data_IF_083952117791
#
_entry.id   IF_083952117791
#
_cell.length_a   1.000
_cell.length_b   1.000
_cell.length_c   1.000
_cell.angle_alpha   90.00
_cell.angle_beta   90.00
_cell.angle_gamma   90.00
#
_symmetry.space_group_name_H-M   'P 1'
#
loop_
_entity.id
_entity.type
_entity.pdbx_description
1 polymer ?
#
# COMPACT_ATOMS: atom_id res chain seq x y z
N UNK A 1 7.58 -5.20 9.55
CA UNK A 1 7.75 -4.33 8.60
C UNK A 1 7.05 -4.53 7.11
N UNK A 2 8.08 -5.34 6.53
CA UNK A 2 8.09 -6.55 4.77
C UNK A 2 7.34 -7.11 5.06
N UNK A 3 6.74 -7.91 5.92
CA UNK A 3 5.68 -9.44 6.37
C UNK A 3 4.53 -8.77 6.46
N UNK A 4 4.09 -7.50 7.28
CA UNK A 4 2.95 -7.27 7.65
C UNK A 4 2.70 -6.27 6.25
N UNK A 5 3.33 -5.80 5.83
CA UNK A 5 2.85 -5.04 4.08
C UNK A 5 2.40 -6.10 3.25
N UNK A 6 3.54 -7.38 3.44
CA UNK A 6 2.70 -8.64 2.73
C UNK A 6 1.88 -9.10 2.51
N UNK A 7 1.17 -9.00 3.72
CA UNK A 7 -0.06 -9.60 4.50
C UNK A 7 -1.10 -8.96 3.76
N UNK A 8 -1.27 -7.48 4.01
CA UNK A 8 -1.84 -6.28 2.99
C UNK A 8 -2.36 -6.66 2.27
N UNK A 9 -1.19 -6.66 1.31
CA UNK A 9 -1.09 -6.81 0.01
C UNK A 9 -2.22 -8.13 -0.54
N UNK A 10 -2.10 -9.21 0.04
CA UNK A 10 -3.02 -10.52 -0.37
C UNK A 10 -4.41 -9.83 -0.12
N UNK A 11 -4.55 -8.97 1.24
CA UNK A 11 -5.94 -8.72 1.31
C UNK A 11 -6.62 -7.75 0.09
N UNK A 12 -6.01 -7.24 -0.38
CA UNK A 12 -5.97 -6.18 -1.48
C UNK A 12 -6.86 -7.06 -2.58
N UNK A 13 -6.59 -8.52 -2.83
CA UNK A 13 -7.29 -9.18 -4.21
C UNK A 13 -8.70 -9.88 -3.69
N UNK A 14 -9.32 -9.32 -2.32
CA UNK A 14 -10.61 -9.74 -1.73
C UNK A 14 -11.10 -8.23 -1.77
N UNK A 15 -10.96 -7.02 -1.20
CA UNK A 15 -11.25 -5.66 -1.45
C UNK A 15 -11.18 -4.67 -2.39
N UNK A 16 -12.41 -4.97 -2.56
CA UNK A 16 -12.88 -4.94 -4.29
C UNK A 16 -12.27 -2.76 -4.90
N UNK A 17 -12.89 -2.49 -3.83
CA UNK A 17 -12.89 -0.49 -3.90
C UNK A 17 -11.71 -0.16 -3.02
N UNK A 18 -10.67 0.47 -3.47
CA UNK A 18 -9.63 1.62 -2.67
C UNK A 18 -8.65 1.23 -1.28
N UNK A 19 -9.34 -0.19 -0.84
CA UNK A 19 -8.81 -0.32 0.71
C UNK A 19 -9.53 0.19 1.46
N UNK A 20 -10.48 1.07 1.18
CA UNK A 20 -10.81 1.97 2.27
C UNK A 20 -11.47 1.17 3.48
N UNK A 21 -12.63 0.22 2.67
CA UNK A 21 -13.53 -0.58 3.71
C UNK A 21 -12.05 -1.60 4.80
N UNK A 22 -11.00 -2.36 4.03
CA UNK A 22 -9.95 -2.82 4.85
C UNK A 22 -9.03 -2.16 5.80
N UNK A 23 -9.13 -0.60 5.54
CA UNK A 23 -8.33 0.59 6.11
C UNK A 23 -9.42 0.60 7.39
N UNK A 24 -10.51 0.67 7.60
CA UNK A 24 -11.51 0.61 8.58
C UNK A 24 -11.57 -0.58 9.38
N UNK A 25 -11.71 -1.44 8.54
CA UNK A 25 -11.37 -2.98 9.91
C UNK A 25 -10.27 -3.34 10.02
N UNK A 26 -8.92 -3.06 9.35
CA UNK A 26 -7.45 -3.51 10.34
C UNK A 26 -6.75 -2.42 10.97
N UNK A 27 -7.23 -1.29 11.18
CA UNK A 27 -6.49 0.14 11.21
C UNK A 27 -6.08 -0.35 12.66
N UNK A 28 -7.44 -1.04 13.37
CA UNK A 28 -7.23 -1.58 14.92
C UNK A 28 -5.84 -2.40 14.51
N UNK A 29 -5.78 -3.05 14.09
CA UNK A 29 -4.71 -4.11 14.04
C UNK A 29 -2.95 -3.14 14.07
N UNK A 30 -2.74 -2.32 13.98
CA UNK A 30 -2.13 -1.55 14.30
C UNK A 30 -1.54 -1.24 15.79
N UNK A 31 -2.66 -1.32 16.70
CA UNK A 31 -2.40 -1.18 17.85
C UNK A 31 -1.65 -1.92 18.88
N UNK A 32 -1.70 -3.29 18.44
CA UNK A 32 -0.30 -4.67 18.73
C UNK A 32 0.50 -4.35 17.86
N UNK A 33 0.80 -3.64 16.55
CA UNK A 33 1.95 -3.50 15.90
C UNK A 33 2.85 -2.58 16.63
N UNK A 34 2.40 -1.48 17.19
CA UNK A 34 3.00 -0.59 18.07
C UNK A 34 2.89 -1.23 19.29
N UNK A 35 2.19 -1.47 20.23
CA UNK A 35 2.72 -1.85 21.64
C UNK A 35 3.51 -3.32 22.10
N UNK A 36 3.35 -4.60 20.67
CA UNK A 36 4.16 -5.98 21.57
C UNK A 36 5.39 -5.53 20.22
N UNK A 37 5.71 -4.83 19.19
CA UNK A 37 5.74 -5.36 18.69
C UNK A 37 7.53 -4.02 18.39
N UNK A 38 7.21 -3.20 19.17
CA UNK A 38 7.37 -1.59 19.56
C UNK A 38 7.83 -0.82 18.44
N UNK A 39 7.09 -1.26 17.47
CA UNK A 39 7.37 -0.54 16.02
C UNK A 39 6.97 0.91 15.90
N UNK A 40 7.32 2.06 16.02
CA UNK A 40 7.18 3.55 16.04
C UNK A 40 5.91 4.03 15.07
N UNK A 41 4.72 3.98 15.80
CA UNK A 41 3.35 4.59 14.73
C UNK A 41 3.46 5.38 13.50
N UNK A 42 4.61 6.00 13.79
CA UNK A 42 4.79 6.56 11.82
C UNK A 42 5.09 5.50 11.53
N UNK A 43 5.99 4.88 11.52
CA UNK A 43 6.90 3.84 10.78
C UNK A 43 5.96 2.94 10.09
N UNK A 44 4.73 2.00 10.89
CA UNK A 44 4.11 1.02 10.82
C UNK A 44 2.76 1.98 9.96
N UNK A 45 2.39 3.15 10.47
CA UNK A 45 1.36 3.70 9.41
C UNK A 45 1.48 3.82 8.32
N UNK A 46 2.92 4.63 7.97
CA UNK A 46 3.23 4.78 6.45
C UNK A 46 3.56 2.98 6.00
N UNK A 47 3.90 2.12 6.27
CA UNK A 47 3.66 0.70 5.50
C UNK A 47 2.48 0.49 5.15
N UNK A 48 1.27 0.62 6.59
CA UNK A 48 0.23 0.21 5.98
C UNK A 48 -0.59 1.57 4.68
N UNK A 49 -0.12 2.62 5.11
CA UNK A 49 -0.86 3.14 3.77
C UNK A 49 -0.53 3.16 2.25
N UNK A 50 0.96 2.68 2.11
CA UNK A 50 1.54 2.13 1.10
C UNK A 50 1.02 0.97 0.92
N UNK A 51 0.80 0.13 1.30
CA UNK A 51 0.23 -1.01 1.73
C UNK A 51 -1.35 -1.43 0.86
N UNK A 52 -2.07 -0.09 1.47
CA UNK A 52 -3.19 -0.49 1.19
C UNK A 52 -4.17 0.55 -0.06
N UNK A 53 -2.84 0.88 -0.69
CA UNK A 53 -3.10 1.49 -1.70
C UNK A 53 -2.64 0.52 -3.26
N UNK A 54 -1.92 -0.67 -3.11
CA UNK A 54 -1.36 -1.28 -3.90
C UNK A 54 -2.77 -1.68 -4.28
N UNK A 55 -2.37 -2.02 -5.99
CA UNK A 55 -3.24 -2.52 -7.00
C UNK A 55 -2.15 -2.93 -8.04
N UNK A 56 -3.11 -4.61 -8.83
CA UNK A 56 -2.74 -4.92 -10.06
C UNK A 56 -3.59 -5.00 -11.10
N UNK A 57 -4.88 -5.03 -10.33
CA UNK A 57 -6.45 -5.93 -11.10
C UNK A 57 -6.81 -4.56 -11.12
N UNK A 58 -7.85 -3.81 -12.18
CA UNK A 58 -8.50 -2.50 -12.77
C UNK A 58 -9.56 -2.19 -11.40
N UNK A 59 -10.09 -3.39 -11.18
CA UNK A 59 -11.26 -3.01 -9.96
C UNK A 59 -10.69 -2.32 -8.80
N UNK A 60 -9.50 -2.59 -8.12
CA UNK A 60 -9.08 -2.88 -7.27
C UNK A 60 -8.85 -1.30 -6.60
N UNK A 61 -8.50 0.16 -7.89
CA UNK A 61 -9.10 1.65 -7.54
C UNK A 61 -9.87 1.52 -8.65
N UNK A 62 -10.84 3.16 -8.18
CA UNK A 62 -11.93 3.33 -8.70
C UNK A 62 -11.59 4.21 -10.03
N UNK A 63 -10.25 5.30 -9.82
CA UNK A 63 -9.88 5.79 -10.54
C UNK A 63 -8.95 4.94 -11.97
N UNK A 64 -8.85 4.15 -11.97
CA UNK A 64 -8.30 3.42 -12.69
C UNK A 64 -9.54 3.02 -14.26
N UNK A 65 -11.00 2.62 -13.70
CA UNK A 65 -12.07 2.47 -14.52
C UNK A 65 -12.78 4.15 -15.01
N UNK A 66 -12.44 4.83 -14.28
CA UNK A 66 -12.15 6.62 -14.54
C UNK A 66 -11.64 7.10 -15.49
N UNK A 67 -10.30 6.62 -15.28
CA UNK A 67 -9.08 6.92 -16.26
C UNK A 67 -9.11 6.29 -17.69
N UNK A 68 -9.84 4.67 -17.96
CA UNK A 68 -10.30 4.29 -18.81
C UNK A 68 -10.94 5.27 -19.60
N UNK A 69 -12.22 5.55 -18.83
CA UNK A 69 -13.42 6.11 -19.51
C UNK A 69 -12.43 7.61 -20.38
N UNK A 70 -11.94 8.58 -19.56
CA UNK A 70 -11.65 9.62 -19.80
C UNK A 70 -10.21 9.29 -21.03
N UNK A 71 -9.28 8.04 -21.18
CA UNK A 71 -8.50 8.06 -22.10
C UNK A 71 -8.54 7.60 -23.35
N UNK A 72 -10.36 6.56 -23.51
CA UNK A 72 -10.73 5.81 -24.80
C UNK A 72 -10.45 4.68 -24.30
N UNK A 73 -9.89 3.94 -23.13
CA UNK A 73 -9.45 2.55 -23.67
C UNK A 73 -7.78 2.66 -24.20
N UNK A 74 -7.06 4.03 -24.17
CA UNK A 74 -5.41 3.86 -24.44
C UNK A 74 -4.38 4.42 -23.27
N UNK A 75 -5.02 4.22 -21.97
CA UNK A 75 -4.44 4.42 -20.75
C UNK A 75 -4.21 2.90 -20.15
N UNK A 76 -5.33 2.77 -19.70
CA UNK A 76 -5.07 1.49 -18.77
C UNK A 76 -5.70 -0.11 -19.09
N UNK A 77 -5.49 -0.11 -19.88
CA UNK A 77 -5.13 -1.80 -20.57
C UNK A 77 -5.15 -2.54 -19.32
N UNK A 78 -5.85 -4.31 -19.07
CA UNK A 78 -5.07 -4.84 -18.28
C UNK A 78 -3.94 -4.84 -18.03
N UNK A 79 -2.88 -4.95 -18.85
CA UNK A 79 -1.80 -5.26 -19.47
C UNK A 79 -0.99 -4.19 -18.61
N UNK A 80 -0.98 -2.91 -18.46
CA UNK A 80 -0.58 -1.78 -18.51
C UNK A 80 -0.77 -1.37 -17.25
N UNK A 81 -1.57 -1.91 -16.62
CA UNK A 81 -2.47 -1.62 -14.83
C UNK A 81 -1.33 -2.39 -14.11
N UNK A 82 -1.01 -3.71 -15.11
CA UNK A 82 -0.37 -4.91 -13.43
C UNK A 82 0.71 -4.47 -13.90
N UNK A 83 1.75 -4.26 -14.67
CA UNK A 83 3.24 -3.38 -14.82
C UNK A 83 2.84 -2.21 -14.50
N UNK A 84 2.08 -1.12 -14.15
CA UNK A 84 2.27 -0.04 -13.36
C UNK A 84 1.96 -0.70 -11.70
N UNK A 85 1.38 -1.62 -11.41
CA UNK A 85 1.30 -2.01 -10.61
C UNK A 85 2.69 -2.28 -9.83
N UNK A 86 3.08 -3.58 -10.24
CA UNK A 86 4.39 -4.27 -10.63
C UNK A 86 5.68 -2.99 -9.58
N UNK A 87 5.40 -2.02 -10.97
CA UNK A 87 6.08 -0.39 -10.73
C UNK A 87 6.21 -0.21 -9.37
N UNK A 88 4.78 0.52 -9.06
CA UNK A 88 4.41 1.19 -7.69
C UNK A 88 4.78 0.15 -6.51
N UNK A 89 4.58 -1.13 -6.60
CA UNK A 89 5.07 -2.02 -5.57
C UNK A 89 6.64 -2.18 -5.36
N UNK A 90 7.71 -1.97 -6.12
CA UNK A 90 8.94 -1.94 -6.31
C UNK A 90 8.96 -0.45 -5.69
N UNK A 91 8.49 0.27 -6.04
CA UNK A 91 8.55 2.09 -6.02
C UNK A 91 8.34 1.99 -3.79
N UNK A 92 7.72 1.48 -3.56
CA UNK A 92 7.13 1.51 -1.92
C UNK A 92 8.09 0.62 -1.02
N UNK A 93 8.82 -0.29 -1.69
CA UNK A 93 9.65 -1.06 -1.34
C UNK A 93 11.14 -0.05 -1.20
N UNK A 94 11.70 0.79 -1.75
CA UNK A 94 12.58 1.21 -2.50
C UNK A 94 11.79 2.68 -1.19
N UNK A 95 10.77 3.44 -1.85
CA UNK A 95 10.48 4.16 -0.49
C UNK A 95 10.64 4.09 0.77
N UNK A 96 10.86 2.66 1.30
CA UNK A 96 10.56 2.45 2.53
C UNK A 96 11.82 2.33 3.05
N UNK A 97 13.12 1.60 2.01
CA UNK A 97 14.25 1.69 2.37
C UNK A 97 15.09 2.55 2.38
N UNK A 98 14.61 3.76 1.55
CA UNK A 98 15.28 4.75 1.27
C UNK A 98 14.92 5.85 2.75
N UNK A 99 13.64 5.89 3.65
CA UNK A 99 13.43 6.59 4.50
C UNK A 99 13.74 6.20 5.48
N UNK A 100 14.86 4.82 6.00
CA UNK A 100 14.96 4.33 7.01
C UNK A 100 16.40 5.36 7.84
N UNK A 101 16.70 6.23 7.09
CA UNK A 101 18.10 7.21 7.53
C UNK A 101 17.23 7.97 8.50
N UNK A 102 16.04 8.55 7.40
CA UNK A 102 15.06 9.58 8.31
C UNK A 102 14.47 8.86 9.48
N UNK A 103 14.15 7.85 9.35
CA UNK A 103 13.38 7.38 10.60
C UNK A 103 14.32 7.28 11.73
N UNK A 104 15.82 6.65 11.34
CA UNK A 104 17.03 6.78 12.41
C UNK A 104 17.45 8.29 13.23
N UNK A 105 16.89 9.17 12.39
CA UNK A 105 17.60 10.63 12.83
C UNK A 105 16.90 11.49 13.57
N UNK A 106 15.33 10.80 13.17
CA UNK A 106 14.26 11.55 14.52
C UNK A 106 14.10 10.48 15.41
N UNK A 107 14.42 9.61 15.70
CA UNK A 107 14.41 8.62 16.79
C UNK A 107 13.49 7.52 16.65
N UNK A 108 13.01 7.17 15.26
CA UNK A 108 11.59 6.67 15.61
C UNK A 108 11.72 4.97 14.90
N UNK A 109 13.38 5.09 14.72
CA UNK A 109 13.74 3.63 14.34
C UNK A 109 15.11 3.24 15.08
N UNK A 110 15.28 2.72 16.10
CA UNK A 110 16.78 2.21 16.45
C UNK A 110 17.51 1.71 15.54
#
# INVERSE_FOLDING_TARGET
MIIFTLGLFVIRFIDVPWGFTTAALTAVVLIPVFNDFHIHPLVASMAYLAAINFFLLGYQQPWILMAEGMTGNKGWAPNHITLFGLIYTVSVFVAILVSLPYWKAIGVIQ
#
